data_IF_261077552744
#
_entry.id   IF_261077552744
#
_cell.length_a   1.000
_cell.length_b   1.000
_cell.length_c   1.000
_cell.angle_alpha   90.00
_cell.angle_beta   90.00
_cell.angle_gamma   90.00
#
_symmetry.space_group_name_H-M   'P 1'
#
loop_
_entity.id
_entity.type
_entity.pdbx_description
1 polymer ?
#
# COMPACT_ATOMS: atom_id res chain seq x y z
N UNK A 1 9.28 4.97 10.23
CA UNK A 1 8.25 5.84 10.16
C UNK A 1 8.42 7.49 10.50
N UNK A 2 9.33 8.30 10.98
CA UNK A 2 9.84 9.52 10.96
C UNK A 2 10.45 9.68 9.85
N UNK A 3 11.18 8.90 8.79
CA UNK A 3 11.87 9.60 7.54
C UNK A 3 10.92 9.21 6.19
N UNK A 4 9.63 8.62 6.32
CA UNK A 4 8.71 9.15 5.47
C UNK A 4 7.63 9.50 5.65
N UNK A 5 7.68 9.81 6.81
CA UNK A 5 7.10 11.26 6.97
C UNK A 5 7.40 12.50 6.66
N UNK A 6 8.81 12.50 6.89
CA UNK A 6 9.58 13.90 6.87
C UNK A 6 10.08 14.01 5.09
N UNK A 7 9.77 13.15 4.28
CA UNK A 7 9.82 13.23 3.13
C UNK A 7 8.60 13.26 2.35
N UNK A 8 7.77 12.97 2.73
CA UNK A 8 6.06 13.40 2.08
C UNK A 8 5.74 14.62 2.60
N UNK A 9 6.23 14.73 3.54
CA UNK A 9 5.74 16.81 4.24
C UNK A 9 7.05 17.92 3.49
N UNK A 10 7.88 16.73 3.04
CA UNK A 10 8.91 18.04 2.31
C UNK A 10 8.32 18.03 0.65
N UNK A 11 7.70 16.97 0.30
CA UNK A 11 7.04 17.00 -1.34
C UNK A 11 5.95 17.48 -1.43
N UNK A 12 5.20 17.48 -0.58
CA UNK A 12 3.50 17.94 -0.70
C UNK A 12 3.76 19.40 -0.36
N UNK A 13 4.67 20.37 -0.60
CA UNK A 13 4.59 21.68 -0.12
C UNK A 13 3.45 22.57 0.44
N UNK A 14 3.75 23.85 0.08
CA UNK A 14 2.96 25.01 1.01
C UNK A 14 1.20 24.83 0.51
N UNK A 15 0.67 23.47 0.72
CA UNK A 15 -1.12 23.53 0.59
C UNK A 15 -0.98 23.74 2.12
N UNK A 16 -1.45 24.87 2.35
CA UNK A 16 -2.62 25.33 3.05
C UNK A 16 -4.20 24.86 3.21
N UNK A 17 -4.41 23.85 2.67
CA UNK A 17 -5.48 23.23 2.31
C UNK A 17 -5.54 22.76 3.64
N UNK A 18 -6.69 23.17 4.95
CA UNK A 18 -6.93 22.18 6.30
C UNK A 18 -6.99 20.70 5.39
N UNK A 19 -6.31 19.85 5.66
CA UNK A 19 -6.44 18.18 5.36
C UNK A 19 -7.94 17.83 6.01
N UNK A 20 -8.56 17.16 5.11
CA UNK A 20 -9.96 17.22 5.50
C UNK A 20 -10.51 17.52 7.14
N UNK A 21 -11.90 18.36 6.92
CA UNK A 21 -12.47 18.66 8.20
C UNK A 21 -12.54 18.15 9.10
N UNK A 22 -11.68 17.74 9.80
CA UNK A 22 -11.82 16.63 10.67
C UNK A 22 -12.85 16.46 12.01
N UNK A 23 -13.80 15.71 11.90
CA UNK A 23 -15.11 15.22 12.86
C UNK A 23 -14.97 15.19 14.25
N UNK A 24 -15.66 15.43 14.87
CA UNK A 24 -15.82 15.05 16.62
C UNK A 24 -16.67 14.06 16.52
N UNK A 25 -16.79 13.33 17.78
CA UNK A 25 -17.36 11.75 17.99
C UNK A 25 -19.00 12.07 18.05
N UNK A 26 -19.49 13.27 17.96
CA UNK A 26 -20.86 13.67 17.09
C UNK A 26 -21.28 14.25 16.01
N UNK A 27 -19.83 13.95 14.80
CA UNK A 27 -20.20 13.62 13.73
C UNK A 27 -19.73 15.31 12.94
N UNK A 28 -19.48 16.14 14.05
CA UNK A 28 -19.62 17.78 13.98
C UNK A 28 -18.04 18.29 12.89
N UNK A 29 -18.04 19.05 12.20
CA UNK A 29 -16.62 19.73 12.28
C UNK A 29 -15.87 20.27 13.21
N UNK A 30 -14.97 20.01 13.59
CA UNK A 30 -14.08 20.07 14.46
C UNK A 30 -13.20 22.15 13.91
N UNK A 31 -13.82 23.18 14.32
CA UNK A 31 -13.29 23.75 13.59
C UNK A 31 -12.57 24.80 14.42
N UNK A 32 -12.38 24.25 16.02
CA UNK A 32 -11.61 25.02 16.92
C UNK A 32 -10.69 24.59 17.02
N UNK A 33 -9.40 25.06 17.14
CA UNK A 33 -7.62 25.08 17.28
C UNK A 33 -7.35 24.10 18.56
N UNK A 34 -8.13 24.48 19.80
CA UNK A 34 -8.15 24.08 20.99
C UNK A 34 -8.98 22.47 21.17
N UNK A 35 -9.95 21.99 20.16
CA UNK A 35 -10.22 20.95 20.40
C UNK A 35 -9.72 20.06 19.40
N UNK A 36 -9.26 20.38 18.28
CA UNK A 36 -7.88 20.07 17.39
C UNK A 36 -6.98 19.23 18.49
N UNK A 37 -6.28 20.12 18.79
CA UNK A 37 -4.96 20.26 20.01
C UNK A 37 -5.39 18.82 21.24
N UNK A 38 -6.64 18.74 22.07
CA UNK A 38 -6.63 18.28 22.60
C UNK A 38 -6.81 16.58 21.98
N UNK A 39 -7.52 16.53 20.70
CA UNK A 39 -7.17 15.14 20.40
C UNK A 39 -6.36 15.08 19.87
N UNK A 40 -5.21 15.51 19.15
CA UNK A 40 -3.89 15.36 18.76
C UNK A 40 -3.80 15.02 20.18
N UNK A 41 -3.19 15.58 21.58
CA UNK A 41 -2.57 15.08 22.71
C UNK A 41 -3.48 13.24 22.82
N UNK A 42 -4.73 13.47 22.87
CA UNK A 42 -5.43 12.26 22.97
C UNK A 42 -5.24 10.84 22.11
N UNK A 43 -4.88 10.90 20.83
CA UNK A 43 -4.06 10.04 20.26
C UNK A 43 -2.95 10.01 20.41
N UNK A 44 -1.92 10.65 20.28
CA UNK A 44 -0.57 10.40 21.34
C UNK A 44 -0.66 9.98 22.20
N UNK A 45 -1.14 10.05 23.59
CA UNK A 45 -1.35 9.25 24.80
C UNK A 45 -1.97 7.44 24.18
N UNK A 46 -2.87 7.47 23.16
CA UNK A 46 -3.80 6.75 23.43
C UNK A 46 -2.89 5.27 21.90
N UNK A 47 -1.74 6.07 21.13
CA UNK A 47 -0.82 5.64 20.66
C UNK A 47 0.02 4.89 21.27
N UNK A 48 0.87 6.07 22.32
CA UNK A 48 2.18 6.03 22.41
C UNK A 48 1.93 4.98 24.08
N UNK A 49 0.52 4.97 24.08
CA UNK A 49 0.46 3.61 25.64
C UNK A 49 1.65 2.24 25.56
N UNK A 50 2.28 2.39 26.75
CA UNK A 50 3.00 0.94 27.08
C UNK A 50 1.93 -0.43 27.25
N UNK A 51 2.68 -1.00 26.55
CA UNK A 51 1.73 -2.23 26.58
C UNK A 51 0.87 -2.37 27.97
N UNK A 52 -0.23 -2.97 27.62
CA UNK A 52 -0.33 -3.23 29.11
C UNK A 52 -0.04 -4.47 29.82
N UNK A 53 0.65 -3.97 31.33
CA UNK A 53 0.42 -5.05 31.94
C UNK A 53 0.34 -6.21 32.20
N UNK A 54 -1.02 -6.92 31.91
CA UNK A 54 -1.94 -7.80 31.66
C UNK A 54 -2.15 -7.96 30.06
N UNK A 55 -1.67 -8.67 29.47
CA UNK A 55 -2.36 -9.17 28.21
C UNK A 55 -3.76 -9.21 27.87
N UNK A 56 -4.65 -9.22 27.22
CA UNK A 56 -6.43 -9.25 27.30
C UNK A 56 -6.03 -10.69 26.94
N UNK A 57 -6.67 -11.23 26.99
CA UNK A 57 -6.97 -12.98 27.39
C UNK A 57 -7.59 -13.21 26.10
N UNK A 58 -7.60 -12.80 25.11
CA UNK A 58 -8.06 -12.95 23.92
C UNK A 58 -7.75 -14.46 22.96
N UNK A 59 -8.68 -15.33 22.74
CA UNK A 59 -8.79 -16.74 22.45
C UNK A 59 -8.61 -16.72 20.87
N UNK A 60 -7.47 -17.07 21.01
CA UNK A 60 -6.81 -16.68 19.48
C UNK A 60 -7.47 -17.22 18.19
N UNK A 61 -7.64 -16.42 17.48
CA UNK A 61 -8.59 -16.39 16.31
C UNK A 61 -7.87 -18.03 15.51
N UNK A 62 -8.55 -18.95 14.98
CA UNK A 62 -7.76 -20.16 14.15
C UNK A 62 -7.10 -19.72 12.94
N UNK A 63 -5.66 -19.56 13.47
CA UNK A 63 -4.78 -18.48 12.56
C UNK A 63 -4.69 -19.33 11.20
N UNK A 64 -5.31 -20.24 10.89
CA UNK A 64 -5.17 -20.93 9.63
C UNK A 64 -6.02 -20.09 8.51
N UNK A 65 -5.65 -18.82 8.37
CA UNK A 65 -5.92 -18.56 6.90
C UNK A 65 -4.58 -18.76 5.82
N UNK A 66 -5.11 -19.96 4.39
CA UNK A 66 -3.91 -20.09 4.02
C UNK A 66 -3.44 -18.85 3.05
N UNK A 67 -3.13 -18.03 3.62
CA UNK A 67 -2.95 -16.62 2.88
C UNK A 67 -0.61 -16.86 2.32
N UNK A 68 -0.67 -17.05 1.23
CA UNK A 68 0.70 -17.05 0.73
C UNK A 68 1.23 -15.77 1.26
N UNK A 69 2.13 -16.13 2.36
CA UNK A 69 3.14 -14.94 3.01
C UNK A 69 4.34 -14.59 2.00
N UNK A 70 4.58 -15.70 0.92
CA UNK A 70 5.68 -15.43 0.31
C UNK A 70 5.85 -14.49 -0.77
N UNK A 71 7.27 -15.01 -1.39
CA UNK A 71 6.75 -13.66 -2.64
C UNK A 71 6.08 -14.77 -3.79
N UNK A 72 5.63 -14.01 -4.73
CA UNK A 72 4.54 -13.61 -5.93
C UNK A 72 5.39 -15.21 -7.42
N UNK A 73 4.90 -16.21 -7.10
CA UNK A 73 5.24 -16.85 -8.15
C UNK A 73 5.24 -16.63 -9.46
N UNK A 74 5.89 -16.78 -10.05
CA UNK A 74 6.18 -16.88 -12.19
C UNK A 74 4.78 -16.70 -12.36
N UNK A 75 4.33 -18.18 -12.01
CA UNK A 75 2.91 -18.89 -12.27
C UNK A 75 1.73 -17.59 -12.03
N UNK A 76 1.66 -17.41 -11.12
CA UNK A 76 0.63 -16.12 -10.60
C UNK A 76 0.44 -14.60 -11.61
N UNK A 77 2.04 -14.17 -11.55
CA UNK A 77 2.26 -12.78 -12.29
C UNK A 77 1.80 -13.17 -13.99
N UNK A 78 2.30 -14.57 -14.25
CA UNK A 78 1.71 -14.44 -16.04
C UNK A 78 0.42 -14.50 -16.22
N UNK A 79 -0.22 -15.19 -15.08
CA UNK A 79 -1.91 -15.32 -14.96
C UNK A 79 -2.29 -13.44 -15.34
N UNK A 80 -1.81 -12.93 -13.80
CA UNK A 80 -2.29 -11.58 -13.62
C UNK A 80 -2.07 -10.57 -15.02
N UNK A 81 -0.82 -10.68 -15.93
CA UNK A 81 -0.19 -10.19 -17.59
C UNK A 81 -1.64 -10.42 -18.09
N UNK A 82 -1.76 -11.79 -18.22
CA UNK A 82 -2.95 -12.21 -19.28
C UNK A 82 -4.34 -11.43 -19.03
N UNK A 83 -4.67 -11.75 -17.60
CA UNK A 83 -6.68 -10.75 -16.99
C UNK A 83 -6.07 -9.70 -17.43
N UNK A 84 -4.65 -8.67 -16.97
CA UNK A 84 -4.82 -7.35 -17.51
C UNK A 84 -4.73 -6.81 -18.91
N UNK A 85 -4.64 -7.76 -19.93
CA UNK A 85 -4.55 -7.85 -21.62
C UNK A 85 -5.72 -8.15 -21.77
N UNK A 86 -6.69 -8.87 -21.64
CA UNK A 86 -8.19 -9.61 -21.32
C UNK A 86 -8.90 -8.04 -21.14
N UNK A 87 -8.53 -7.92 -19.80
CA UNK A 87 -9.70 -6.61 -19.52
C UNK A 87 -8.87 -5.12 -20.36
N UNK A 88 -8.26 -5.17 -20.95
CA UNK A 88 -8.24 -3.59 -21.99
C UNK A 88 -8.38 -4.08 -23.67
N UNK A 89 -8.85 -5.46 -23.76
CA UNK A 89 -9.52 -5.22 -25.23
C UNK A 89 -10.97 -4.25 -25.62
N UNK A 90 -10.99 -3.39 -26.07
CA UNK A 90 -11.49 -2.72 -26.89
C UNK A 90 -10.59 -2.59 -28.07
N UNK A 91 -9.73 -3.37 -28.11
CA UNK A 91 -8.85 -3.08 -29.67
C UNK A 91 -9.20 -4.45 -30.71
N UNK A 92 -9.84 -4.15 -31.64
CA UNK A 92 -10.03 -5.03 -33.06
C UNK A 92 -8.73 -5.05 -33.74
N UNK A 93 -7.71 -5.66 -33.48
CA UNK A 93 -6.12 -6.21 -34.29
C UNK A 93 -6.52 -7.47 -33.42
N UNK A 94 -6.87 -8.66 -34.49
CA UNK A 94 -6.99 -9.90 -34.35
C UNK A 94 -5.19 -10.57 -34.32
N UNK A 95 -4.43 -10.27 -33.19
CA UNK A 95 -2.93 -10.14 -32.96
C UNK A 95 -3.40 -11.72 -32.20
N UNK A 96 -2.44 -12.85 -33.08
CA UNK A 96 -2.91 -13.91 -32.63
C UNK A 96 -2.16 -14.22 -30.92
N UNK A 97 -3.08 -15.15 -30.50
CA UNK A 97 -2.81 -15.49 -28.78
C UNK A 97 -1.06 -16.15 -28.87
N UNK A 98 -0.68 -16.75 -30.05
CA UNK A 98 0.55 -17.14 -30.08
C UNK A 98 1.59 -16.39 -29.67
N UNK A 99 1.20 -15.20 -30.71
CA UNK A 99 2.62 -14.04 -30.67
C UNK A 99 2.52 -13.48 -29.48
N UNK A 100 1.69 -13.56 -28.12
CA UNK A 100 1.53 -12.99 -27.09
C UNK A 100 2.36 -13.38 -25.98
N UNK A 101 2.04 -15.46 -26.18
CA UNK A 101 3.11 -16.30 -25.11
C UNK A 101 4.52 -16.08 -24.58
N UNK A 102 5.32 -15.57 -25.59
CA UNK A 102 6.78 -14.93 -25.92
C UNK A 102 6.69 -13.94 -24.55
N UNK A 103 5.93 -12.69 -25.19
CA UNK A 103 6.00 -11.27 -24.67
C UNK A 103 5.38 -11.68 -23.21
N UNK A 104 4.44 -12.28 -23.10
CA UNK A 104 4.20 -12.99 -21.38
C UNK A 104 4.90 -13.42 -20.41
N UNK A 105 5.87 -14.42 -21.68
CA UNK A 105 6.91 -15.35 -21.09
C UNK A 105 7.98 -14.29 -19.87
N UNK A 106 8.41 -13.11 -21.28
CA UNK A 106 9.56 -11.79 -20.92
C UNK A 106 9.08 -11.26 -20.05
N UNK A 107 8.06 -10.55 -20.33
CA UNK A 107 7.71 -9.89 -19.03
C UNK A 107 7.52 -10.24 -17.83
N UNK A 108 6.79 -11.66 -17.55
CA UNK A 108 6.61 -12.21 -15.85
C UNK A 108 8.08 -12.71 -15.30
N UNK A 109 9.12 -12.47 -16.23
CA UNK A 109 10.71 -12.89 -15.76
C UNK A 109 10.77 -11.64 -15.41
N UNK A 110 10.74 -10.73 -16.32
CA UNK A 110 11.69 -9.41 -15.74
C UNK A 110 10.64 -8.56 -14.28
N UNK A 111 9.46 -8.79 -14.45
CA UNK A 111 8.36 -8.66 -12.61
C UNK A 111 8.74 -9.70 -11.80
N UNK A 112 9.07 -10.86 -11.86
CA UNK A 112 9.33 -11.66 -11.04
C UNK A 112 10.88 -11.37 -10.13
N UNK A 113 11.63 -10.77 -11.23
CA UNK A 113 13.33 -10.74 -10.12
C UNK A 113 12.62 -9.38 -9.97
N UNK A 114 12.23 -8.56 -10.30
CA UNK A 114 12.20 -7.12 -9.33
C UNK A 114 11.35 -7.31 -8.29
N UNK A 115 9.85 -7.97 -8.20
CA UNK A 115 9.17 -8.06 -7.16
C UNK A 115 10.16 -9.15 -6.19
N UNK A 116 10.59 -10.02 -6.28
CA UNK A 116 11.51 -11.05 -5.85
C UNK A 116 12.59 -9.83 -5.06
N UNK A 117 13.32 -8.99 -6.02
CA UNK A 117 14.28 -8.26 -5.05
C UNK A 117 13.64 -7.10 -3.69
N UNK A 118 12.87 -6.37 -4.29
CA UNK A 118 11.65 -5.80 -3.40
C UNK A 118 11.32 -6.70 -2.08
N UNK A 119 10.79 -7.86 -2.37
CA UNK A 119 10.57 -8.70 -1.50
C UNK A 119 11.82 -9.26 -0.30
N UNK A 120 12.95 -8.98 -0.61
CA UNK A 120 13.86 -9.49 0.06
C UNK A 120 14.82 -8.47 0.65
N UNK A 121 15.05 -7.39 -0.04
CA UNK A 121 15.78 -6.01 0.17
C UNK A 121 14.88 -5.69 0.60
N UNK A 122 13.46 -5.34 1.30
CA UNK A 122 12.43 -4.39 1.79
C UNK A 122 12.77 -3.05 0.94
N UNK A 123 13.44 -2.56 -0.09
CA UNK A 123 13.82 -1.81 -0.89
C UNK A 123 13.54 -1.47 -2.26
N UNK A 124 12.80 -0.31 -2.84
CA UNK A 124 12.39 0.23 -3.74
C UNK A 124 13.24 0.76 -4.31
N UNK A 125 13.65 0.27 -6.12
CA UNK A 125 14.52 0.96 -7.02
C UNK A 125 14.52 1.96 -6.80
N UNK A 126 15.78 3.09 -6.85
CA UNK A 126 15.97 4.24 -6.50
C UNK A 126 15.43 5.19 -7.55
N UNK A 127 15.21 4.79 -8.65
CA UNK A 127 14.55 5.43 -10.38
C UNK A 127 13.24 5.75 -10.41
N UNK A 128 12.34 4.72 -9.10
CA UNK A 128 11.31 4.53 -9.04
C UNK A 128 10.83 5.66 -7.58
N UNK A 129 11.77 6.30 -7.24
CA UNK A 129 11.07 7.37 -6.20
C UNK A 129 10.96 8.76 -6.34
N UNK A 130 10.62 8.90 -7.69
CA UNK A 130 10.56 10.03 -8.55
C UNK A 130 9.28 9.83 -9.04
N UNK A 131 8.61 8.97 -9.55
CA UNK A 131 7.75 8.58 -10.28
C UNK A 131 5.98 8.04 -9.35
N UNK A 132 6.47 7.45 -8.29
CA UNK A 132 5.20 6.89 -7.63
C UNK A 132 4.77 8.59 -6.75
N UNK A 133 3.51 8.96 -7.39
CA UNK A 133 3.05 9.82 -7.16
C UNK A 133 1.83 9.35 -6.80
#
# INVERSE_FOLDING_TARGET
MRQLYDITKKLSGNHRKPERPVKSKEGKVITNIEEQRNRVEYFKELLNRLAPLNPPNIEAAPTDLPINVGPPTIEEIRMDIRQIKRDKATEPDNIPEEALKPIVAVTAKIHHILISKIWNEEQVPTDWKGHLI
#
